data_IF_008949103912
#
_entry.id   IF_008949103912
#
_cell.length_a   1.000
_cell.length_b   1.000
_cell.length_c   1.000
_cell.angle_alpha   90.00
_cell.angle_beta   90.00
_cell.angle_gamma   90.00
#
_symmetry.space_group_name_H-M   'P 1'
#
loop_
_entity.id
_entity.type
_entity.pdbx_description
1 polymer ?
#
# COMPACT_ATOMS: atom_id res chain seq x y z
N UNK A 1 19.77 -32.01 -19.50
CA UNK A 1 18.90 -31.40 -19.87
C UNK A 1 19.09 -30.86 -20.88
N UNK A 2 17.72 -31.74 -22.20
CA UNK A 2 17.69 -30.94 -23.28
C UNK A 2 17.32 -29.66 -23.56
N UNK A 3 17.53 -28.87 -24.42
CA UNK A 3 17.33 -27.59 -25.03
C UNK A 3 15.93 -27.51 -24.92
N UNK A 4 14.99 -28.52 -25.48
CA UNK A 4 13.79 -28.40 -25.57
C UNK A 4 13.08 -28.05 -23.84
N UNK A 5 13.64 -28.59 -23.43
CA UNK A 5 12.89 -28.69 -21.52
C UNK A 5 13.37 -27.20 -21.59
N UNK A 6 14.77 -26.90 -21.86
CA UNK A 6 15.31 -25.25 -21.31
C UNK A 6 14.30 -24.42 -21.70
N UNK A 7 14.02 -24.46 -23.12
CA UNK A 7 12.64 -23.93 -23.88
C UNK A 7 11.34 -23.29 -23.51
N UNK A 8 10.82 -24.97 -22.97
CA UNK A 8 9.77 -24.82 -22.15
C UNK A 8 9.57 -24.43 -21.24
N UNK A 9 10.11 -24.22 -19.94
CA UNK A 9 10.49 -23.26 -19.15
C UNK A 9 10.15 -21.91 -19.09
N UNK A 10 10.99 -21.39 -20.32
CA UNK A 10 11.17 -19.89 -20.19
C UNK A 10 9.81 -19.77 -20.97
N UNK A 11 8.94 -20.29 -21.83
CA UNK A 11 7.65 -20.25 -22.91
C UNK A 11 6.85 -19.92 -21.20
N UNK A 12 6.91 -21.21 -20.62
CA UNK A 12 5.72 -21.13 -19.59
C UNK A 12 5.88 -19.69 -18.56
N UNK A 13 6.99 -19.73 -17.64
CA UNK A 13 7.42 -18.52 -17.15
C UNK A 13 7.10 -16.84 -17.34
N UNK A 14 7.13 -16.83 -19.04
CA UNK A 14 6.90 -15.83 -19.72
C UNK A 14 5.17 -16.01 -20.11
N UNK A 15 4.78 -16.65 -20.44
CA UNK A 15 2.82 -17.20 -20.35
C UNK A 15 2.65 -16.08 -18.91
N UNK A 16 3.29 -17.12 -17.67
CA UNK A 16 2.58 -16.48 -16.26
C UNK A 16 3.11 -15.42 -15.96
N UNK A 17 3.92 -14.41 -16.38
CA UNK A 17 3.96 -12.73 -16.27
C UNK A 17 2.83 -12.20 -17.10
N UNK A 18 2.31 -12.44 -18.16
CA UNK A 18 1.50 -12.30 -19.00
C UNK A 18 0.03 -11.87 -18.01
N UNK A 19 0.03 -13.15 -17.97
CA UNK A 19 -1.45 -13.45 -17.47
C UNK A 19 -1.39 -13.03 -16.14
N UNK A 20 -0.71 -12.63 -15.07
CA UNK A 20 -0.84 -12.01 -13.81
C UNK A 20 -0.61 -9.83 -14.24
N UNK A 21 -0.02 -10.07 -15.23
CA UNK A 21 -0.10 -8.45 -15.98
C UNK A 21 -1.76 -8.05 -16.18
N UNK A 22 -1.83 -9.23 -16.91
CA UNK A 22 -3.80 -9.04 -17.49
C UNK A 22 -4.49 -8.99 -16.07
N UNK A 23 -4.28 -10.03 -15.06
CA UNK A 23 -5.39 -10.21 -13.79
C UNK A 23 -5.19 -9.00 -13.60
N UNK A 24 -4.13 -8.27 -13.20
CA UNK A 24 -3.96 -6.90 -12.27
C UNK A 24 -4.24 -5.44 -13.03
N UNK A 25 -4.22 -5.83 -14.01
CA UNK A 25 -5.03 -4.17 -14.79
C UNK A 25 -6.30 -4.69 -15.01
N UNK A 26 -7.17 -5.96 -15.24
CA UNK A 26 -8.68 -6.06 -15.09
C UNK A 26 -9.24 -6.11 -13.56
N UNK A 27 -8.86 -6.03 -12.88
CA UNK A 27 -9.07 -5.51 -11.12
C UNK A 27 -10.16 -4.80 -11.05
N UNK A 28 -11.50 -4.44 -11.29
CA UNK A 28 -12.00 -3.49 -10.95
C UNK A 28 -11.65 -2.59 -9.78
N UNK A 29 -11.85 -1.36 -10.06
CA UNK A 29 -11.81 -0.43 -8.89
C UNK A 29 -12.42 -0.90 -7.71
N UNK A 30 -12.11 -1.28 -6.50
CA UNK A 30 -12.60 -1.68 -5.30
C UNK A 30 -13.81 -0.56 -5.17
N UNK A 31 -15.23 -0.54 -5.20
CA UNK A 31 -16.08 -0.29 -4.56
C UNK A 31 -15.89 0.76 -3.04
N UNK A 32 -15.98 1.79 -2.88
CA UNK A 32 -15.56 1.75 -1.09
C UNK A 32 -16.98 1.93 -0.68
N UNK A 33 -16.58 0.92 0.00
CA UNK A 33 -17.64 0.51 1.00
C UNK A 33 -17.89 1.27 2.02
N UNK A 34 -19.30 1.99 2.42
CA UNK A 34 -19.93 2.81 3.27
C UNK A 34 -19.28 2.65 4.27
N UNK A 35 -18.71 3.35 4.94
CA UNK A 35 -17.70 3.69 6.38
C UNK A 35 -18.95 3.81 6.96
N UNK A 36 -19.33 3.18 7.90
CA UNK A 36 -20.47 3.11 8.82
C UNK A 36 -19.67 3.63 10.36
N UNK A 37 -19.97 4.85 9.93
CA UNK A 37 -19.45 5.47 11.59
C UNK A 37 -19.92 4.82 13.11
N UNK A 38 -18.56 4.27 13.53
CA UNK A 38 -18.40 3.44 14.47
C UNK A 38 -19.20 4.36 15.44
N UNK A 39 -20.81 3.82 15.46
CA UNK A 39 -21.77 4.50 16.48
C UNK A 39 -21.06 4.52 18.16
N UNK A 40 -20.50 5.54 18.40
CA UNK A 40 -20.06 6.49 19.66
C UNK A 40 -19.80 5.34 20.74
N UNK A 41 -17.94 4.38 19.95
CA UNK A 41 -17.27 4.11 20.43
C UNK A 41 -17.11 4.27 22.18
N UNK A 42 -17.50 3.63 23.02
CA UNK A 42 -17.03 3.84 24.57
C UNK A 42 -15.54 4.68 24.87
N UNK A 43 -15.69 6.39 24.35
CA UNK A 43 -14.90 6.85 24.87
C UNK A 43 -13.43 7.29 25.57
N UNK A 44 -13.92 6.37 26.91
CA UNK A 44 -13.15 5.90 27.96
C UNK A 44 -12.17 5.12 28.16
N UNK A 45 -12.68 4.02 27.76
CA UNK A 45 -11.66 2.57 27.21
C UNK A 45 -10.73 2.98 25.96
N UNK A 46 -11.16 3.63 25.31
CA UNK A 46 -10.56 4.11 24.29
C UNK A 46 -9.15 4.62 24.54
N UNK A 47 -9.43 6.15 25.12
CA UNK A 47 -8.51 6.95 25.68
C UNK A 47 -7.04 6.48 26.21
N UNK A 48 -7.49 5.40 27.09
CA UNK A 48 -6.39 4.89 27.95
C UNK A 48 -5.59 3.60 26.76
N UNK A 49 -6.17 2.98 26.25
CA UNK A 49 -5.41 2.47 25.09
C UNK A 49 -5.12 2.79 23.98
N UNK A 50 -5.20 4.32 23.81
CA UNK A 50 -4.60 5.15 22.62
C UNK A 50 -3.23 5.92 23.33
N UNK A 51 -3.42 6.29 24.40
CA UNK A 51 -2.54 7.00 25.90
C UNK A 51 -1.66 5.82 25.82
N UNK A 52 -1.68 4.43 25.58
CA UNK A 52 -0.60 3.30 25.65
C UNK A 52 0.29 2.81 24.21
N UNK A 53 -0.94 2.83 23.04
CA UNK A 53 -0.25 3.05 22.08
C UNK A 53 1.20 3.86 21.43
N UNK A 54 0.41 5.29 21.87
CA UNK A 54 1.32 6.80 21.46
C UNK A 54 2.41 6.27 21.82
N UNK A 55 3.01 5.63 23.06
CA UNK A 55 4.21 5.28 23.33
C UNK A 55 5.13 4.64 22.59
N UNK A 56 4.67 3.61 21.51
CA UNK A 56 5.19 2.87 20.40
C UNK A 56 4.73 3.61 19.10
N UNK A 57 4.18 4.24 19.40
CA UNK A 57 4.50 5.23 17.54
C UNK A 57 4.98 6.65 18.09
N UNK A 58 6.22 6.48 18.73
CA UNK A 58 7.03 7.62 18.57
C UNK A 58 6.75 8.50 17.11
N UNK A 59 6.70 9.53 16.93
CA UNK A 59 6.98 9.53 15.58
C UNK A 59 8.26 9.69 14.79
N UNK A 60 8.74 8.86 14.38
CA UNK A 60 9.89 8.29 13.75
C UNK A 60 10.37 9.43 12.85
N UNK A 61 11.27 10.47 12.78
CA UNK A 61 11.74 11.71 12.32
C UNK A 61 11.42 11.48 11.08
N UNK A 62 12.21 10.15 10.44
CA UNK A 62 12.31 9.72 9.41
C UNK A 62 10.88 9.15 8.53
N UNK A 63 9.87 9.04 8.73
CA UNK A 63 8.44 8.92 8.41
C UNK A 63 8.13 9.88 8.17
N UNK A 64 8.27 11.04 8.89
CA UNK A 64 7.68 12.23 8.58
C UNK A 64 8.14 13.14 7.33
N UNK A 65 9.18 12.87 7.99
CA UNK A 65 10.38 13.22 6.16
C UNK A 65 10.02 12.86 5.11
N UNK A 66 9.49 11.28 5.02
CA UNK A 66 9.16 10.72 3.77
C UNK A 66 7.97 11.39 3.20
N UNK A 67 6.96 11.11 4.21
CA UNK A 67 5.91 11.80 4.14
C UNK A 67 5.44 13.10 3.76
N UNK A 68 6.63 14.12 4.07
CA UNK A 68 6.29 15.38 3.37
C UNK A 68 7.23 15.96 2.31
N UNK A 69 8.26 15.00 2.10
CA UNK A 69 9.10 14.59 0.60
C UNK A 69 7.75 13.92 -0.20
N UNK A 70 7.64 12.85 -0.06
CA UNK A 70 6.09 12.65 -1.21
C UNK A 70 5.00 13.34 -0.94
N UNK A 71 4.77 14.13 -0.33
CA UNK A 71 3.63 15.20 0.10
C UNK A 71 3.95 16.19 -1.22
N UNK A 72 4.94 16.91 -1.17
CA UNK A 72 5.39 18.38 -1.76
C UNK A 72 5.36 17.50 -3.45
N UNK A 73 6.43 16.65 -3.25
CA UNK A 73 6.08 15.73 -4.71
C UNK A 73 4.81 16.21 -5.52
N UNK A 74 3.57 15.15 -4.76
CA UNK A 74 2.77 15.22 -5.59
C UNK A 74 1.85 15.90 -5.66
N UNK A 75 1.65 17.44 -5.19
CA UNK A 75 1.51 18.54 -4.96
C UNK A 75 2.57 19.62 -5.87
N UNK A 76 3.68 19.19 -6.96
CA UNK A 76 4.09 19.69 -7.35
C UNK A 76 4.68 21.06 -6.58
N UNK A 77 5.44 21.06 -5.59
CA UNK A 77 5.58 21.97 -4.49
C UNK A 77 7.41 22.06 -4.81
N UNK A 78 8.25 21.00 -5.21
CA UNK A 78 8.96 20.86 -5.39
C UNK A 78 9.72 21.24 -6.58
N UNK A 79 8.89 22.33 -7.41
CA UNK A 79 9.22 22.68 -8.40
C UNK A 79 9.55 24.20 -8.16
N UNK A 80 9.18 24.95 -7.12
CA UNK A 80 9.05 26.19 -6.87
C UNK A 80 10.50 27.06 -6.28
N UNK A 81 11.84 26.26 -6.57
CA UNK A 81 12.55 27.15 -5.91
C UNK A 81 13.31 27.57 -6.85
#
# INVERSE_FOLDING_TARGET
>A
MGRTTKVAGVAALAGMMVTVGIVSVSQPEPTPAPVKAAGKLATASSAVDLRRCRTITMPEIGCEAAWEAKRRHFFGRDDKQ
#
